data_IF_756921872045
#
_entry.id   IF_756921872045
#
_cell.length_a   1.000
_cell.length_b   1.000
_cell.length_c   1.000
_cell.angle_alpha   90.00
_cell.angle_beta   90.00
_cell.angle_gamma   90.00
#
_symmetry.space_group_name_H-M   'P 1'
#
loop_
_entity.id
_entity.type
_entity.pdbx_description
1 polymer ?
#
# COMPACT_ATOMS: atom_id res chain seq x y z
N UNK A 1 -14.21 -9.67 -32.51
CA UNK A 1 -14.02 -8.27 -32.37
C UNK A 1 -12.87 -8.70 -31.31
N UNK A 2 -11.94 -8.01 -30.67
CA UNK A 2 -10.82 -8.39 -30.35
C UNK A 2 -11.02 -7.41 -28.71
N UNK A 3 -12.00 -7.30 -27.53
CA UNK A 3 -11.61 -6.84 -26.59
C UNK A 3 -10.67 -6.65 -26.11
N UNK A 4 -10.25 -5.03 -26.12
CA UNK A 4 -8.79 -5.00 -25.65
C UNK A 4 -9.48 -4.84 -23.94
N UNK A 5 -9.10 -6.09 -23.50
CA UNK A 5 -9.25 -5.62 -21.60
C UNK A 5 -7.71 -5.18 -21.28
N UNK A 6 -6.84 -3.85 -21.83
CA UNK A 6 -6.67 -3.73 -20.81
C UNK A 6 -7.14 -2.59 -19.66
N UNK A 7 -7.73 -3.23 -18.89
CA UNK A 7 -7.92 -2.85 -17.28
C UNK A 7 -7.02 -2.22 -17.19
N UNK A 8 -6.43 -0.58 -17.30
CA UNK A 8 -5.26 0.02 -16.91
C UNK A 8 -4.88 -0.21 -15.58
N UNK A 9 -3.63 -0.89 -14.83
CA UNK A 9 -3.47 -1.45 -13.79
C UNK A 9 -3.24 -0.64 -12.68
N UNK A 10 -4.66 -0.28 -12.32
CA UNK A 10 -4.97 0.35 -11.21
C UNK A 10 -4.31 0.00 -9.91
N UNK A 11 -3.49 -1.16 -9.67
CA UNK A 11 -2.74 -2.14 -8.81
C UNK A 11 -1.51 -0.83 -8.30
N UNK A 12 -1.12 -1.08 -9.81
CA UNK A 12 0.22 -0.37 -9.62
C UNK A 12 0.23 0.89 -8.56
N UNK A 13 -1.17 1.57 -9.32
CA UNK A 13 -1.20 3.64 -8.56
C UNK A 13 -1.64 3.30 -6.85
N UNK A 14 -2.61 1.99 -6.80
CA UNK A 14 -3.14 1.58 -4.98
C UNK A 14 -1.42 1.23 -4.85
N UNK A 15 -0.68 0.15 -5.08
CA UNK A 15 0.72 -0.18 -4.21
C UNK A 15 1.91 1.31 -3.67
N UNK A 16 1.30 2.35 -4.88
CA UNK A 16 2.38 3.53 -5.04
C UNK A 16 1.50 4.85 -3.53
N UNK A 17 -0.09 4.48 -3.54
CA UNK A 17 -0.51 5.42 -2.69
C UNK A 17 -0.42 4.95 -1.61
N UNK A 18 -0.57 3.57 -1.08
CA UNK A 18 -0.15 2.84 -0.34
C UNK A 18 1.33 3.07 0.34
N UNK A 19 2.40 2.60 -0.24
CA UNK A 19 3.67 3.49 0.24
C UNK A 19 4.08 5.06 0.72
N UNK A 20 2.87 5.50 0.01
CA UNK A 20 2.87 7.40 -0.13
C UNK A 20 2.25 7.13 1.62
N UNK A 21 1.07 6.93 2.21
CA UNK A 21 -0.05 6.99 2.89
C UNK A 21 1.08 6.43 4.19
N UNK A 22 1.56 5.34 4.09
CA UNK A 22 2.06 5.03 5.20
C UNK A 22 3.96 5.60 5.32
N UNK A 23 4.01 5.69 4.56
CA UNK A 23 5.75 6.56 4.82
C UNK A 23 5.15 7.73 5.25
N UNK A 24 4.13 9.03 5.32
CA UNK A 24 3.50 9.88 5.22
C UNK A 24 3.12 9.88 7.16
N UNK A 25 2.50 8.43 7.82
CA UNK A 25 2.04 8.53 8.88
C UNK A 25 3.52 7.60 9.39
N UNK A 26 4.51 7.43 9.00
CA UNK A 26 5.51 6.56 10.26
C UNK A 26 6.55 8.15 10.10
N UNK A 27 6.36 8.99 9.29
CA UNK A 27 6.75 10.34 9.63
C UNK A 27 6.26 11.00 10.54
N UNK A 28 5.05 10.94 10.62
CA UNK A 28 4.08 12.13 11.24
C UNK A 28 4.03 11.28 12.83
N UNK A 29 4.23 10.29 13.06
CA UNK A 29 4.85 9.41 14.24
C UNK A 29 6.08 9.52 15.34
N UNK A 30 7.13 10.35 13.90
CA UNK A 30 8.11 10.37 14.40
C UNK A 30 8.85 11.73 14.94
N UNK A 31 7.79 12.64 13.52
CA UNK A 31 8.14 13.96 13.74
C UNK A 31 7.40 14.80 14.80
N UNK A 32 6.03 14.52 14.88
CA UNK A 32 5.38 14.95 15.96
C UNK A 32 4.94 14.57 17.45
N UNK A 33 5.29 12.91 17.32
CA UNK A 33 5.16 12.73 18.29
C UNK A 33 6.29 11.74 19.29
N UNK A 34 7.67 12.30 18.39
CA UNK A 34 8.65 11.80 18.98
C UNK A 34 8.84 10.41 19.15
N UNK A 35 8.23 9.48 18.12
CA UNK A 35 8.35 8.17 18.33
C UNK A 35 9.43 7.61 17.32
N UNK A 36 10.08 6.36 18.09
CA UNK A 36 11.52 5.91 17.26
C UNK A 36 10.89 4.95 16.46
N UNK A 37 10.51 4.80 15.18
CA UNK A 37 10.32 3.85 14.34
C UNK A 37 11.52 3.96 13.20
N UNK A 38 12.40 2.92 13.10
CA UNK A 38 13.53 2.72 12.12
C UNK A 38 12.48 2.20 10.54
N UNK A 39 12.44 3.30 9.69
CA UNK A 39 12.19 3.16 8.50
C UNK A 39 12.73 4.02 7.62
N UNK A 40 13.01 3.25 5.89
CA UNK A 40 13.48 4.33 4.84
C UNK A 40 12.30 4.62 3.83
N UNK A 41 12.56 5.87 3.61
CA UNK A 41 11.55 6.37 2.83
C UNK A 41 11.81 6.20 1.29
N UNK A 42 10.85 4.95 0.89
CA UNK A 42 10.58 4.13 -0.50
C UNK A 42 9.66 4.98 -1.73
N UNK A 43 9.14 6.66 -1.34
CA UNK A 43 8.43 6.88 -2.11
C UNK A 43 8.53 7.24 -3.92
N UNK A 44 10.46 7.87 -3.98
CA UNK A 44 10.88 7.77 -4.88
C UNK A 44 10.83 6.95 -6.14
N UNK A 45 11.63 6.11 -5.31
CA UNK A 45 11.71 4.18 -6.25
C UNK A 45 9.94 3.93 -5.94
N UNK A 46 8.93 4.24 -5.89
CA UNK A 46 7.33 3.22 -5.76
C UNK A 46 6.86 4.58 -6.93
N UNK A 47 7.17 5.72 -6.85
CA UNK A 47 6.71 6.61 -7.79
C UNK A 47 7.25 6.06 -9.54
N UNK A 48 8.77 5.93 -9.52
CA UNK A 48 9.60 5.43 -10.47
C UNK A 48 8.79 3.97 -11.05
N UNK A 49 8.42 3.36 -10.15
CA UNK A 49 8.00 1.73 -11.19
C UNK A 49 6.56 1.75 -11.00
N UNK A 50 5.97 2.99 -10.25
CA UNK A 50 4.21 2.98 -11.24
C UNK A 50 4.43 3.44 -12.24
N UNK A 51 5.22 4.64 -12.45
CA UNK A 51 4.96 5.17 -14.34
C UNK A 51 5.80 4.51 -14.63
N UNK A 52 6.90 3.79 -14.54
CA UNK A 52 7.53 2.83 -15.47
C UNK A 52 6.24 1.16 -16.08
N UNK A 53 5.45 1.08 -14.72
CA UNK A 53 4.26 0.06 -15.50
C UNK A 53 3.25 0.82 -16.18
N UNK A 54 2.81 2.07 -15.89
CA UNK A 54 2.01 2.17 -16.95
C UNK A 54 2.42 2.94 -18.16
N UNK A 55 3.16 2.75 -18.24
CA UNK A 55 4.14 2.81 -19.96
C UNK A 55 4.85 2.16 -20.46
N UNK A 56 4.75 0.97 -19.68
CA UNK A 56 5.38 0.02 -20.02
C UNK A 56 3.89 -0.63 -20.98
N UNK A 57 4.76 -1.36 -22.33
CA UNK A 57 4.35 -1.44 -23.85
C UNK A 57 3.54 -2.87 -23.89
N UNK A 58 4.26 -3.89 -22.49
CA UNK A 58 3.91 -5.98 -22.80
C UNK A 58 4.09 -5.96 -21.08
N UNK A 59 3.14 -6.78 -20.93
CA UNK A 59 3.19 -7.46 -19.84
C UNK A 59 4.73 -8.26 -19.47
N UNK A 60 5.31 -8.57 -20.02
CA UNK A 60 6.52 -8.75 -19.99
C UNK A 60 7.78 -7.67 -19.53
N UNK A 61 7.50 -6.19 -19.66
CA UNK A 61 8.39 -5.48 -19.63
C UNK A 61 7.68 -5.14 -18.16
N UNK A 62 6.20 -4.87 -17.58
CA UNK A 62 5.41 -3.92 -16.54
C UNK A 62 6.33 -5.60 -15.49
N UNK A 63 6.28 -6.39 -15.52
CA UNK A 63 7.04 -8.15 -14.58
C UNK A 63 8.13 -7.15 -13.70
N UNK A 64 9.35 -6.99 -14.31
CA UNK A 64 10.32 -6.44 -13.27
C UNK A 64 9.94 -5.20 -12.20
N UNK A 65 9.23 -4.32 -13.09
CA UNK A 65 8.82 -3.30 -12.36
C UNK A 65 7.86 -3.58 -11.35
N UNK A 66 6.92 -4.49 -11.04
CA UNK A 66 5.60 -4.98 -10.57
C UNK A 66 6.69 -6.00 -9.54
N UNK A 67 7.73 -6.28 -9.62
CA UNK A 67 7.91 -7.36 -8.49
C UNK A 67 9.35 -6.48 -7.74
N UNK A 68 9.57 -5.20 -8.43
CA UNK A 68 10.12 -4.22 -7.30
C UNK A 68 9.37 -3.33 -6.40
N UNK A 69 8.04 -3.29 -7.13
CA UNK A 69 7.33 -2.14 -6.07
C UNK A 69 6.58 -3.04 -5.25
N UNK A 70 6.05 -4.50 -5.81
CA UNK A 70 5.88 -5.37 -4.57
C UNK A 70 6.86 -5.21 -3.64
N UNK A 71 7.79 -5.24 -3.68
CA UNK A 71 9.07 -5.69 -2.63
C UNK A 71 9.01 -4.11 -1.65
N UNK A 72 8.77 -3.45 -2.23
CA UNK A 72 8.97 -1.84 -1.19
C UNK A 72 8.04 -1.88 -0.76
N UNK A 73 7.06 -2.23 -1.36
CA UNK A 73 5.72 -1.54 -0.79
C UNK A 73 4.87 -3.14 0.83
N UNK A 74 6.03 -4.47 0.19
CA UNK A 74 6.03 -5.26 1.21
C UNK A 74 6.96 -4.38 2.78
N UNK A 75 7.88 -4.06 2.20
CA UNK A 75 8.77 -3.43 3.39
C UNK A 75 7.77 -1.98 3.92
N UNK A 76 7.59 -1.68 3.17
CA UNK A 76 6.79 -0.45 3.76
C UNK A 76 5.32 -1.10 4.93
N UNK A 77 4.93 -1.99 4.64
CA UNK A 77 4.09 -2.75 5.02
C UNK A 77 4.61 -3.45 6.56
N UNK A 78 5.86 -3.49 6.48
CA UNK A 78 6.39 -4.16 7.83
C UNK A 78 6.72 -3.16 8.57
N UNK A 79 7.30 -1.73 7.75
CA UNK A 79 7.51 -0.84 9.03
C UNK A 79 6.17 -0.51 9.58
N UNK A 80 4.79 -0.48 9.10
CA UNK A 80 3.56 0.06 9.82
C UNK A 80 3.34 -0.73 10.42
N UNK A 81 3.11 -1.91 10.72
CA UNK A 81 3.08 -3.05 11.67
C UNK A 81 4.03 -3.13 13.11
N UNK A 82 5.40 -2.47 12.89
CA UNK A 82 6.17 -2.27 13.60
C UNK A 82 5.87 -0.89 14.37
N UNK A 83 5.37 -0.16 14.02
CA UNK A 83 4.51 1.21 14.20
C UNK A 83 3.47 0.57 15.00
N UNK A 84 2.57 0.14 14.88
CA UNK A 84 1.31 -0.22 15.13
C UNK A 84 1.70 -1.08 16.91
N UNK A 85 2.47 -2.04 16.85
CA UNK A 85 3.36 -2.38 17.80
C UNK A 85 3.34 -1.64 18.93
N UNK A 86 4.41 -0.57 18.73
CA UNK A 86 5.15 0.28 19.49
C UNK A 86 3.80 1.54 20.03
N UNK A 87 2.81 1.87 18.90
CA UNK A 87 2.11 3.13 19.03
C UNK A 87 0.91 2.31 20.09
N UNK A 88 0.13 0.93 19.66
CA UNK A 88 -0.36 -0.05 21.00
C UNK A 88 0.09 0.18 22.59
N UNK A 89 1.41 0.04 22.74
CA UNK A 89 1.78 0.04 24.44
C UNK A 89 1.81 1.80 24.45
N UNK A 90 1.82 2.87 23.74
CA UNK A 90 1.80 4.01 24.29
C UNK A 90 0.21 4.87 24.05
N UNK A 91 -0.38 4.21 23.63
CA UNK A 91 -1.76 5.07 22.96
C UNK A 91 -2.82 5.24 24.38
N UNK A 92 -2.40 4.28 24.97
CA UNK A 92 -3.42 3.84 26.50
C UNK A 92 -4.42 5.48 26.88
N UNK A 93 -3.88 6.48 26.86
CA UNK A 93 -4.37 7.66 27.21
C UNK A 93 -4.15 8.87 26.33
N UNK A 94 -3.65 8.82 25.42
CA UNK A 94 -3.58 10.18 24.51
C UNK A 94 -4.26 9.95 23.28
N UNK A 95 -5.51 10.78 22.80
CA UNK A 95 -6.23 10.50 21.74
C UNK A 95 -5.97 10.71 20.33
N UNK A 96 -4.36 11.25 20.25
CA UNK A 96 -4.07 11.76 19.32
C UNK A 96 -3.40 10.48 18.57
N UNK A 97 -2.59 10.00 19.78
CA UNK A 97 -1.74 8.76 19.28
C UNK A 97 -2.43 7.58 18.81
N UNK A 98 -3.88 7.53 19.80
CA UNK A 98 -4.97 6.42 19.28
C UNK A 98 -5.47 6.91 17.97
N UNK A 99 -5.72 8.10 17.66
CA UNK A 99 -5.76 8.33 16.35
C UNK A 99 -4.75 8.14 15.20
N UNK A 100 -3.52 8.27 15.37
CA UNK A 100 -2.81 7.86 14.59
C UNK A 100 -2.35 6.40 14.17
N UNK A 101 -2.71 5.61 15.92
CA UNK A 101 -2.46 4.20 15.55
C UNK A 101 -3.63 3.37 14.46
N UNK A 102 -4.94 4.23 14.94
CA UNK A 102 -6.13 3.65 14.11
C UNK A 102 -5.78 4.25 12.45
N UNK A 103 -5.23 5.12 12.45
CA UNK A 103 -4.89 5.78 10.55
C UNK A 103 -3.83 4.30 9.75
N UNK A 104 -2.34 4.56 10.82
CA UNK A 104 -1.59 2.79 10.71
C UNK A 104 -1.94 2.01 10.28
N UNK A 105 -3.22 1.27 11.20
CA UNK A 105 -3.72 0.24 11.03
C UNK A 105 -4.90 -0.19 9.49
N UNK A 106 -5.82 0.97 9.60
CA UNK A 106 -6.24 0.98 8.50
C UNK A 106 -6.05 1.30 7.20
N UNK A 107 -4.96 2.03 6.80
CA UNK A 107 -3.87 1.91 5.35
C UNK A 107 -3.10 0.59 5.64
N UNK A 108 -2.65 0.08 6.79
CA UNK A 108 -2.00 -0.64 6.34
C UNK A 108 -2.31 -2.39 6.49
N UNK A 109 -4.08 -2.55 6.70
CA UNK A 109 -4.96 -3.34 6.23
C UNK A 109 -5.05 -3.49 4.80
N UNK A 110 -5.35 -2.46 4.60
CA UNK A 110 -5.80 -1.54 2.69
C UNK A 110 -4.17 -2.17 2.37
N UNK A 111 -3.26 -1.60 2.75
CA UNK A 111 -2.02 -1.62 1.93
C UNK A 111 -1.84 -3.63 1.26
N UNK A 112 -1.80 -4.27 2.96
CA UNK A 112 -1.88 -5.70 2.28
C UNK A 112 -2.93 -6.38 1.61
N UNK A 113 -4.07 -5.83 1.63
CA UNK A 113 -4.70 -6.46 0.56
C UNK A 113 -4.72 -6.18 -0.76
N UNK A 114 -4.17 -4.35 -1.33
CA UNK A 114 -3.91 -4.54 -3.08
C UNK A 114 -2.40 -5.10 -2.99
N UNK A 115 -1.62 -5.62 -1.89
CA UNK A 115 -0.36 -6.58 -2.64
C UNK A 115 -0.69 -7.70 -2.53
N UNK A 116 -1.93 -8.00 -1.90
CA UNK A 116 -2.27 -9.30 -2.11
C UNK A 116 -3.17 -9.43 -3.53
N UNK A 117 -3.90 -8.81 -3.73
CA UNK A 117 -4.20 -8.45 -5.16
C UNK A 117 -3.68 -7.93 -6.55
N UNK A 118 -2.38 -7.52 -6.27
CA UNK A 118 -1.38 -7.44 -7.13
C UNK A 118 -0.58 -8.61 -7.28
N UNK A 119 -0.39 -9.22 -6.26
CA UNK A 119 0.41 -10.67 -6.17
C UNK A 119 0.08 -11.30 -7.31
N UNK A 120 -1.12 -12.17 -6.77
CA UNK A 120 -2.01 -12.79 -7.42
C UNK A 120 -2.46 -12.58 -8.95
N UNK A 121 -2.50 -11.38 -9.26
CA UNK A 121 -3.08 -11.27 -10.99
C UNK A 121 -1.20 -11.13 -11.30
N UNK A 122 -0.48 -10.52 -10.92
CA UNK A 122 0.70 -10.45 -11.49
C UNK A 122 2.02 -11.35 -11.24
N UNK A 123 2.03 -12.12 -10.56
CA UNK A 123 2.79 -13.14 -10.35
C UNK A 123 2.15 -14.51 -10.11
N UNK A 124 0.87 -14.56 -9.95
CA UNK A 124 0.50 -15.82 -10.09
C UNK A 124 -0.74 -15.85 -11.26
N UNK A 125 -0.74 -15.10 -11.73
CA UNK A 125 -2.09 -15.45 -13.24
C UNK A 125 -3.40 -15.17 -13.04
N UNK A 126 -3.39 -14.57 -11.63
CA UNK A 126 -4.94 -15.51 -11.34
C UNK A 126 -5.79 -14.20 -11.38
N UNK A 127 -7.28 -14.38 -11.69
CA UNK A 127 -8.13 -13.64 -11.76
C UNK A 127 -8.59 -13.13 -10.30
N UNK A 128 -8.79 -11.76 -9.88
CA UNK A 128 -9.38 -11.68 -8.72
C UNK A 128 -10.78 -11.11 -8.92
N UNK A 129 -11.51 -11.56 -8.11
CA UNK A 129 -13.53 -11.07 -7.97
C UNK A 129 -13.32 -9.61 -7.82
N UNK A 130 -14.43 -9.15 -8.16
CA UNK A 130 -14.61 -7.99 -8.60
C UNK A 130 -14.75 -7.45 -7.11
N UNK A 131 -15.32 -8.43 -6.01
CA UNK A 131 -15.99 -7.97 -4.62
C UNK A 131 -14.82 -8.31 -3.62
N UNK A 132 -13.81 -8.56 -3.98
CA UNK A 132 -12.54 -8.68 -3.26
C UNK A 132 -11.08 -7.58 -3.71
N UNK A 133 -11.64 -6.84 -5.09
CA UNK A 133 -11.18 -5.84 -5.19
C UNK A 133 -10.95 -4.54 -4.45
N UNK A 134 -9.87 -4.14 -3.50
CA UNK A 134 -9.74 -3.07 -3.26
C UNK A 134 -9.69 -1.67 -4.60
N UNK A 135 -10.56 -0.97 -4.83
CA UNK A 135 -10.51 0.02 -6.20
C UNK A 135 -9.42 1.33 -5.55
N UNK A 136 -9.94 1.86 -4.53
CA UNK A 136 -9.20 2.87 -4.01
C UNK A 136 -8.66 2.80 -2.10
N UNK A 137 -7.61 2.59 -1.76
CA UNK A 137 -7.19 3.01 -0.37
C UNK A 137 -8.06 3.89 0.51
N UNK A 138 -8.20 5.08 -0.37
CA UNK A 138 -9.18 6.01 0.24
C UNK A 138 -10.43 6.09 0.21
N UNK A 139 -10.91 4.89 -0.22
CA UNK A 139 -12.60 5.14 -0.31
C UNK A 139 -13.04 4.32 1.31
N UNK A 140 -13.78 5.29 2.01
CA UNK A 140 -14.31 4.53 3.05
C UNK A 140 -15.16 3.28 2.59
N UNK A 141 -14.56 2.37 3.43
CA UNK A 141 -14.48 1.12 3.36
C UNK A 141 -16.44 1.32 3.94
N UNK A 142 -17.36 1.22 2.61
CA UNK A 142 -18.95 1.07 3.16
C UNK A 142 -19.53 -0.15 4.22
N UNK A 143 -19.35 0.03 5.18
CA UNK A 143 -20.00 -0.78 6.34
C UNK A 143 -20.73 -1.79 5.88
N UNK A 144 -19.70 -3.01 5.34
CA UNK A 144 -20.93 -4.36 5.24
C UNK A 144 -21.82 -4.69 6.30
N UNK A 145 -22.93 -3.93 6.50
CA UNK A 145 -23.54 -4.53 7.61
C UNK A 145 -24.07 -5.91 7.04
#
# INVERSE_FOLDING_TARGET
MVESNIHKPFDSVQLFDAVRVLTRLLQSARDYFGISIIFSDHLRRAKRRMVAIQYAKSDKQRLPFYKDLLKITGKTIGYAIRAEEILGELCSADLQLLGLLCEIKHYGDLARQVYDQAYRRVIQGETVPADQKVVSIFELAALQT
#
